data_IF_157637200198
#
_entry.id   IF_157637200198
#
_cell.length_a   1.000
_cell.length_b   1.000
_cell.length_c   1.000
_cell.angle_alpha   90.00
_cell.angle_beta   90.00
_cell.angle_gamma   90.00
#
_symmetry.space_group_name_H-M   'P 1'
#
loop_
_entity.id
_entity.type
_entity.pdbx_description
1 polymer ?
#
# COMPACT_ATOMS: atom_id res chain seq x y z
N UNK A 1 4.16 -21.44 24.58
CA UNK A 1 3.86 -20.13 24.42
C UNK A 1 3.67 -20.44 22.63
N UNK A 2 2.09 -20.56 22.58
CA UNK A 2 1.74 -20.22 21.11
C UNK A 2 2.46 -19.55 20.19
N UNK A 3 3.18 -19.78 19.54
CA UNK A 3 3.61 -19.27 17.83
C UNK A 3 2.60 -18.82 17.29
N UNK A 4 2.08 -17.45 17.35
CA UNK A 4 1.72 -16.79 16.61
C UNK A 4 2.19 -16.54 14.92
N UNK A 5 1.95 -17.55 14.09
CA UNK A 5 2.21 -17.25 13.10
C UNK A 5 1.77 -16.00 12.74
N UNK A 6 2.55 -15.27 12.34
CA UNK A 6 2.02 -14.19 11.83
C UNK A 6 0.95 -14.54 10.23
N UNK A 7 -0.17 -14.76 9.97
CA UNK A 7 -0.50 -15.02 8.78
C UNK A 7 -1.00 -13.59 8.91
N UNK A 8 -0.87 -12.65 7.41
CA UNK A 8 -1.35 -11.69 7.11
C UNK A 8 -2.96 -11.75 6.99
N UNK A 9 -3.52 -11.49 7.11
CA UNK A 9 -5.06 -10.55 6.62
C UNK A 9 -4.94 -10.23 5.17
N UNK A 10 -4.44 -10.24 4.23
CA UNK A 10 -4.75 -9.96 3.21
C UNK A 10 -4.46 -11.73 2.55
N UNK A 11 -5.67 -11.42 1.47
CA UNK A 11 -5.17 -12.82 0.38
C UNK A 11 -3.95 -12.71 -0.20
N UNK A 12 -3.03 -13.45 -0.28
CA UNK A 12 -1.69 -13.75 -0.56
C UNK A 12 -2.01 -14.05 -1.93
N UNK A 13 -2.90 -15.36 -2.33
CA UNK A 13 -3.13 -15.56 -3.92
C UNK A 13 -3.43 -14.58 -4.88
N UNK A 14 -4.15 -13.08 -4.37
CA UNK A 14 -4.91 -12.36 -4.92
C UNK A 14 -3.43 -11.11 -4.90
N UNK A 15 -2.68 -10.75 -4.22
CA UNK A 15 -1.47 -10.07 -4.13
C UNK A 15 -0.49 -10.64 -5.12
N UNK A 16 -0.32 -11.85 -5.06
CA UNK A 16 0.52 -12.94 -6.72
C UNK A 16 0.15 -12.34 -7.73
N UNK A 17 -1.03 -12.89 -7.89
CA UNK A 17 -2.12 -12.52 -9.18
C UNK A 17 -1.49 -11.17 -9.41
N UNK A 18 -1.82 -9.68 -8.73
CA UNK A 18 -1.41 -8.53 -9.28
C UNK A 18 0.05 -8.58 -9.72
N UNK A 19 1.05 -8.91 -8.61
CA UNK A 19 2.26 -8.30 -8.71
C UNK A 19 2.88 -9.83 -10.37
N UNK A 20 2.34 -10.54 -10.85
CA UNK A 20 2.55 -11.32 -11.63
C UNK A 20 2.18 -10.52 -12.94
N UNK A 21 1.46 -9.70 -12.66
CA UNK A 21 0.67 -8.91 -13.85
C UNK A 21 1.91 -7.97 -14.65
N UNK A 22 3.62 -7.68 -13.88
CA UNK A 22 4.37 -7.33 -14.27
C UNK A 22 5.51 -8.60 -14.61
N UNK A 23 5.96 -8.15 -15.47
CA UNK A 23 6.31 -9.39 -16.43
C UNK A 23 8.21 -9.18 -15.98
N UNK A 24 8.71 -7.83 -15.20
CA UNK A 24 9.56 -7.79 -14.56
C UNK A 24 10.31 -8.32 -13.26
N UNK A 25 8.92 -8.58 -13.11
CA UNK A 25 9.14 -9.00 -11.45
C UNK A 25 9.27 -10.31 -11.02
N UNK A 26 9.43 -11.16 -12.29
CA UNK A 26 9.78 -12.94 -12.42
C UNK A 26 11.08 -12.86 -12.60
N UNK A 27 11.72 -11.80 -12.69
CA UNK A 27 13.10 -11.72 -13.69
C UNK A 27 13.67 -11.10 -12.48
N UNK A 28 13.82 -9.71 -11.62
CA UNK A 28 13.76 -9.74 -10.09
C UNK A 28 14.61 -10.64 -9.29
N UNK A 29 13.40 -11.47 -9.30
CA UNK A 29 13.59 -12.54 -8.29
C UNK A 29 14.42 -13.42 -8.80
N UNK A 30 14.85 -13.64 -9.70
CA UNK A 30 16.20 -14.71 -10.04
C UNK A 30 17.41 -13.77 -9.82
N UNK A 31 17.79 -12.17 -10.16
CA UNK A 31 18.77 -11.40 -9.97
C UNK A 31 19.03 -10.80 -8.65
N UNK A 32 18.37 -11.04 -7.30
CA UNK A 32 18.37 -11.03 -6.21
C UNK A 32 18.82 -12.21 -5.48
N UNK A 33 20.07 -11.78 -4.38
CA UNK A 33 20.56 -13.00 -3.82
C UNK A 33 19.94 -12.98 -2.91
N UNK A 34 19.67 -14.60 -2.29
CA UNK A 34 18.48 -15.48 -1.36
C UNK A 34 18.61 -14.52 0.15
N UNK A 35 19.11 -13.72 0.12
CA UNK A 35 19.22 -13.01 1.66
C UNK A 35 17.70 -12.82 1.89
N UNK A 36 16.83 -12.34 0.92
CA UNK A 36 15.52 -11.60 0.80
C UNK A 36 14.50 -12.05 0.37
N UNK A 37 14.84 -13.42 -0.05
CA UNK A 37 13.78 -14.63 -1.21
C UNK A 37 13.26 -15.71 -0.94
N UNK A 38 14.13 -16.72 -0.20
CA UNK A 38 13.75 -18.28 0.58
C UNK A 38 13.22 -18.09 1.50
N UNK A 39 13.93 -17.49 2.68
CA UNK A 39 13.57 -18.08 4.44
C UNK A 39 12.80 -16.40 4.95
N UNK A 40 12.60 -15.50 4.00
CA UNK A 40 11.61 -13.85 4.38
C UNK A 40 10.28 -14.29 3.26
N UNK A 41 9.45 -14.98 4.00
CA UNK A 41 7.86 -15.52 2.90
C UNK A 41 8.35 -14.30 2.09
N UNK A 42 8.36 -13.90 0.63
CA UNK A 42 7.44 -13.41 -0.06
C UNK A 42 6.44 -13.26 -0.03
N UNK A 43 5.72 -14.18 0.42
CA UNK A 43 4.17 -13.12 0.72
C UNK A 43 3.79 -12.84 1.97
N UNK A 44 5.10 -12.44 2.71
CA UNK A 44 4.70 -11.68 4.25
C UNK A 44 4.94 -10.59 3.86
N UNK A 45 6.50 -9.97 3.23
CA UNK A 45 6.33 -8.48 3.34
C UNK A 45 5.41 -7.58 2.20
N UNK A 46 5.18 -8.34 0.94
CA UNK A 46 4.22 -7.29 0.08
C UNK A 46 3.00 -6.90 1.12
N UNK A 47 2.90 -8.22 1.82
CA UNK A 47 1.60 -8.14 2.84
C UNK A 47 1.62 -6.98 3.97
N UNK A 48 2.37 -7.07 4.78
CA UNK A 48 3.00 -6.15 5.88
C UNK A 48 3.37 -4.77 5.43
N UNK A 49 4.37 -4.56 3.98
CA UNK A 49 4.32 -3.35 3.44
C UNK A 49 3.00 -2.92 2.89
N UNK A 50 2.07 -3.36 2.34
CA UNK A 50 0.36 -3.20 2.08
C UNK A 50 -0.08 -2.67 3.32
N UNK A 51 0.07 -3.07 4.85
CA UNK A 51 -0.41 -3.26 5.94
C UNK A 51 0.13 -1.48 5.75
N UNK A 52 1.48 -1.42 6.36
CA UNK A 52 1.95 0.26 6.70
C UNK A 52 1.57 1.04 6.01
N UNK A 53 1.27 0.51 4.23
CA UNK A 53 0.87 1.64 3.55
C UNK A 53 -0.20 2.24 3.45
N UNK A 54 -1.44 1.15 3.88
CA UNK A 54 -2.70 1.63 3.94
C UNK A 54 -3.52 1.85 5.12
N UNK A 55 -2.35 1.92 6.03
CA UNK A 55 -2.03 2.73 7.37
C UNK A 55 -1.62 4.20 7.15
N UNK A 56 -0.54 4.53 6.83
CA UNK A 56 0.19 5.62 5.99
C UNK A 56 -0.87 6.23 5.36
N UNK A 57 -1.65 6.07 4.03
CA UNK A 57 -2.66 6.77 3.49
C UNK A 57 -3.71 7.55 3.56
N UNK A 58 -4.81 6.33 5.00
CA UNK A 58 -5.60 6.67 5.78
C UNK A 58 -5.19 7.59 6.78
N UNK A 59 -3.89 7.53 7.45
CA UNK A 59 -3.47 8.43 8.17
C UNK A 59 -3.65 10.08 7.55
N UNK A 60 -2.77 10.18 6.61
CA UNK A 60 -2.74 11.57 5.89
C UNK A 60 -3.76 12.29 5.39
N UNK A 61 -5.25 10.96 4.74
CA UNK A 61 -6.10 11.65 4.35
C UNK A 61 -7.26 12.07 5.50
N UNK A 62 -6.94 11.29 6.43
CA UNK A 62 -7.55 12.26 8.15
C UNK A 62 -6.51 13.31 8.67
N UNK A 63 -5.59 12.99 8.69
CA UNK A 63 -5.02 14.43 8.81
C UNK A 63 -5.21 15.54 7.91
N UNK A 64 -5.97 15.53 6.63
CA UNK A 64 -6.39 16.63 5.91
C UNK A 64 -7.66 16.60 6.45
N UNK A 65 -8.42 16.00 6.67
CA UNK A 65 -10.21 15.78 7.11
C UNK A 65 -9.91 16.76 7.92
N UNK A 66 -9.46 16.02 9.21
CA UNK A 66 -9.47 17.02 10.58
C UNK A 66 -8.95 18.44 10.12
N UNK A 67 -7.70 18.52 9.36
CA UNK A 67 -7.68 20.32 9.16
C UNK A 67 -8.69 20.97 8.71
N UNK A 68 -9.92 20.53 7.74
CA UNK A 68 -10.83 21.02 7.31
C UNK A 68 -12.05 20.36 8.09
N UNK A 69 -11.96 20.58 9.30
CA UNK A 69 -12.83 20.45 10.31
C UNK A 69 -13.74 19.36 10.43
N UNK A 70 -14.07 18.28 9.74
CA UNK A 70 -14.91 17.36 9.07
C UNK A 70 -14.19 16.36 10.19
N UNK A 71 -15.77 15.67 9.94
CA UNK A 71 -15.56 14.24 11.04
C UNK A 71 -15.88 12.90 10.28
N UNK A 72 -15.43 13.52 8.49
CA UNK A 72 -16.07 11.91 7.67
C UNK A 72 -15.04 12.61 6.61
N UNK A 73 -13.79 11.21 6.60
CA UNK A 73 -12.63 11.19 5.34
C UNK A 73 -13.83 10.83 4.15
N UNK A 74 -13.59 11.42 2.87
CA UNK A 74 -14.29 11.78 1.77
C UNK A 74 -13.21 11.45 0.49
N UNK A 75 -13.54 11.35 -0.76
CA UNK A 75 -12.45 11.12 -1.15
C UNK A 75 -11.20 12.21 -2.28
N UNK A 76 -12.41 13.89 -2.13
CA UNK A 76 -11.42 15.06 -1.97
C UNK A 76 -10.25 14.92 -0.80
N UNK A 77 -10.60 14.64 0.09
CA UNK A 77 -9.50 14.27 1.35
C UNK A 77 -8.07 13.28 0.95
N UNK A 78 -8.47 12.64 0.04
CA UNK A 78 -7.69 11.56 -0.02
C UNK A 78 -6.88 12.30 -1.25
N UNK A 79 -7.08 12.72 -2.06
CA UNK A 79 -6.58 13.59 -3.40
C UNK A 79 -6.13 14.60 -3.08
N UNK A 80 -6.35 14.98 -1.52
CA UNK A 80 -5.26 16.43 -1.24
C UNK A 80 -4.64 15.73 -0.65
N UNK A 81 -4.51 14.66 0.14
CA UNK A 81 -3.12 13.61 1.02
C UNK A 81 -2.58 13.28 -0.22
N UNK A 82 -3.01 12.82 -1.40
CA UNK A 82 -2.10 12.05 -2.12
C UNK A 82 -1.36 13.71 -2.80
N UNK A 83 -1.60 15.10 -3.14
CA UNK A 83 -1.28 15.98 -3.75
C UNK A 83 -0.22 16.48 -2.72
N UNK A 84 -0.27 16.35 -1.74
CA UNK A 84 0.53 17.07 -0.53
C UNK A 84 1.77 16.32 0.00
N UNK A 85 1.68 14.85 -0.12
CA UNK A 85 2.55 13.72 0.25
C UNK A 85 3.24 13.67 -0.64
N UNK A 86 4.73 13.95 -0.79
CA UNK A 86 5.36 13.26 -2.08
C UNK A 86 5.77 12.41 -2.38
N UNK A 87 5.73 11.20 -1.25
CA UNK A 87 5.55 9.61 -1.11
C UNK A 87 4.84 9.12 -2.27
N UNK A 88 3.25 9.48 -2.09
CA UNK A 88 2.15 9.25 -3.12
C UNK A 88 1.77 9.78 -4.29
N UNK A 89 2.99 10.40 -4.64
CA UNK A 89 3.28 10.75 -6.00
C UNK A 89 2.75 9.71 -6.91
N UNK A 90 2.55 8.69 -7.01
CA UNK A 90 2.69 7.31 -7.76
C UNK A 90 0.97 7.27 -7.88
N UNK A 91 0.08 7.75 -7.19
CA UNK A 91 -1.30 7.77 -7.08
C UNK A 91 -1.76 8.82 -7.94
N UNK A 92 -1.44 9.78 -8.03
CA UNK A 92 -1.65 11.47 -8.47
C UNK A 92 -2.51 10.90 -9.73
N UNK A 93 -2.17 10.27 -11.28
CA UNK A 93 -3.22 10.02 -11.77
C UNK A 93 -4.39 9.10 -11.74
N UNK A 94 -4.44 8.68 -10.52
CA UNK A 94 -5.50 7.35 -9.90
C UNK A 94 -6.46 8.72 -9.34
N UNK A 95 -6.02 9.51 -8.71
CA UNK A 95 -7.05 10.81 -7.87
C UNK A 95 -7.63 11.79 -8.70
N UNK A 96 -7.01 12.14 -10.29
CA UNK A 96 -7.17 13.05 -10.61
C UNK A 96 -8.59 13.59 -10.52
N UNK A 97 -9.18 12.54 -11.32
CA UNK A 97 -10.80 12.55 -11.79
C UNK A 97 -11.82 12.93 -10.00
N UNK A 98 -11.07 12.85 -8.94
CA UNK A 98 -12.01 13.44 -8.04
C UNK A 98 -12.37 14.62 -7.89
N UNK A 99 -13.28 15.30 -7.91
CA UNK A 99 -13.64 16.51 -7.91
C UNK A 99 -13.51 17.38 -6.18
N UNK A 100 -12.97 18.14 -6.31
CA UNK A 100 -12.71 18.90 -4.73
C UNK A 100 -14.08 19.66 -4.70
N UNK A 101 -14.50 20.25 -3.43
CA UNK A 101 -15.95 20.74 -3.33
C UNK A 101 -15.44 22.18 -2.36
#
# INVERSE_FOLDING_TARGET
MKNKNKQTKFPVARIKKIMQKDEEVGKVAQATPIVICPSIFPSLFWSKALELFLGMIVEEANKVTKNRGSKKVEAYHLKHAVETTEMLDFLKEIVESVPDP
#
